data_IF_711180863245
#
_entry.id   IF_711180863245
#
_cell.length_a   1.000
_cell.length_b   1.000
_cell.length_c   1.000
_cell.angle_alpha   90.00
_cell.angle_beta   90.00
_cell.angle_gamma   90.00
#
_symmetry.space_group_name_H-M   'P 1'
#
loop_
_entity.id
_entity.type
_entity.pdbx_description
1 polymer ?
#
# COMPACT_ATOMS: atom_id res chain seq x y z
N UNK A 1 9.85 15.51 16.32
CA UNK A 1 11.31 16.50 16.29
C UNK A 1 11.13 17.41 15.86
N UNK A 2 10.95 18.39 16.56
CA UNK A 2 10.48 19.77 16.20
C UNK A 2 11.85 20.73 16.15
N UNK A 3 12.39 20.33 15.10
CA UNK A 3 13.47 20.88 14.25
C UNK A 3 13.29 22.76 14.69
N UNK A 4 13.80 23.91 14.98
CA UNK A 4 13.74 25.11 15.50
C UNK A 4 13.05 26.00 14.01
N UNK A 5 12.08 27.00 14.41
CA UNK A 5 11.56 27.01 12.77
C UNK A 5 11.99 27.51 11.94
N UNK A 6 13.24 28.56 12.58
CA UNK A 6 13.86 29.03 11.72
C UNK A 6 15.36 28.23 10.71
N UNK A 7 15.15 27.10 11.02
CA UNK A 7 16.06 26.20 9.97
C UNK A 7 15.42 24.89 9.27
N UNK A 8 13.90 25.20 9.83
CA UNK A 8 12.59 24.63 8.76
C UNK A 8 12.42 26.01 7.33
N UNK A 9 12.41 27.21 7.98
CA UNK A 9 12.12 28.32 7.16
C UNK A 9 13.25 28.64 6.04
N UNK A 10 14.85 28.31 6.60
CA UNK A 10 15.55 28.58 5.88
C UNK A 10 16.01 27.55 4.67
N UNK A 11 15.51 26.54 5.06
CA UNK A 11 15.69 25.35 4.28
C UNK A 11 14.11 25.06 2.77
N UNK A 12 13.30 25.54 3.02
CA UNK A 12 12.08 25.31 2.43
C UNK A 12 11.84 26.71 1.58
N UNK A 13 12.33 28.19 2.16
CA UNK A 13 12.09 29.24 1.42
C UNK A 13 12.89 28.92 -0.10
N UNK A 14 13.73 28.23 -0.05
CA UNK A 14 14.59 28.10 -1.22
C UNK A 14 14.42 27.32 -2.89
N UNK A 15 13.16 26.87 -1.91
CA UNK A 15 12.21 25.61 -2.86
C UNK A 15 10.95 26.10 -2.64
N UNK A 16 10.28 27.78 -2.66
CA UNK A 16 9.31 28.35 -2.95
C UNK A 16 8.34 27.34 -2.22
N UNK A 17 8.50 26.98 -0.67
CA UNK A 17 7.46 26.21 -0.22
C UNK A 17 6.91 26.91 0.95
N UNK A 18 6.23 27.37 1.81
CA UNK A 18 5.47 27.32 2.53
C UNK A 18 5.08 26.78 3.14
N UNK A 19 5.21 26.00 4.88
CA UNK A 19 4.92 24.97 5.68
C UNK A 19 3.40 25.75 5.72
N UNK A 20 2.23 25.09 5.61
CA UNK A 20 0.60 25.26 6.39
C UNK A 20 0.15 24.59 6.38
N UNK A 21 0.54 23.02 6.38
CA UNK A 21 0.49 22.18 7.08
C UNK A 21 1.39 21.49 8.55
N UNK A 22 0.45 21.44 9.26
CA UNK A 22 1.12 21.08 10.42
C UNK A 22 0.99 19.48 10.88
N UNK A 23 2.81 19.21 11.19
CA UNK A 23 3.54 17.77 11.53
C UNK A 23 2.55 17.38 12.48
N UNK A 24 1.05 16.46 12.48
CA UNK A 24 0.79 15.72 13.13
C UNK A 24 0.82 14.08 13.60
N UNK A 25 1.73 13.78 12.60
CA UNK A 25 2.15 12.17 12.15
C UNK A 25 3.49 11.89 12.62
N UNK A 26 4.01 11.07 14.03
CA UNK A 26 5.17 11.01 14.26
C UNK A 26 5.75 9.67 13.36
N UNK A 27 6.94 9.45 13.39
CA UNK A 27 7.63 8.32 12.68
C UNK A 27 7.00 7.08 12.90
N UNK A 28 6.88 6.86 13.78
CA UNK A 28 6.40 5.72 14.30
C UNK A 28 5.04 5.34 13.86
N UNK A 29 3.88 6.26 13.96
CA UNK A 29 2.37 6.33 13.60
C UNK A 29 2.68 6.61 11.81
N UNK A 30 3.27 6.71 11.71
CA UNK A 30 3.92 7.08 9.97
C UNK A 30 4.03 5.34 9.50
N UNK A 31 4.82 4.83 10.26
CA UNK A 31 5.24 3.20 9.67
C UNK A 31 4.09 2.37 9.93
N UNK A 32 3.45 2.72 10.88
CA UNK A 32 1.60 1.89 11.12
C UNK A 32 1.02 1.87 10.52
N UNK A 33 0.60 3.48 9.96
CA UNK A 33 -0.02 3.48 8.58
C UNK A 33 0.27 3.32 7.50
N UNK A 34 1.35 3.12 6.98
CA UNK A 34 1.97 2.49 5.68
C UNK A 34 1.78 1.11 5.95
N UNK A 35 1.86 0.27 7.22
CA UNK A 35 1.58 -1.51 7.47
C UNK A 35 0.05 -1.32 6.97
N UNK A 36 -0.20 -0.21 7.49
CA UNK A 36 -2.06 -0.84 7.08
C UNK A 36 -2.25 -0.69 5.65
N UNK A 37 -1.75 0.55 5.26
CA UNK A 37 -2.45 0.84 3.70
C UNK A 37 -1.80 -0.46 2.99
N UNK A 38 -0.79 -1.51 3.10
CA UNK A 38 0.00 -2.17 2.25
C UNK A 38 -1.14 -3.70 2.26
N UNK A 39 -2.25 -3.75 3.35
CA UNK A 39 -2.97 -4.83 3.61
C UNK A 39 -2.60 -6.19 3.14
N UNK A 40 -1.85 -7.09 4.21
CA UNK A 40 -0.75 -7.97 3.85
C UNK A 40 -1.87 -9.36 3.39
N UNK A 41 -2.47 -9.08 4.35
CA UNK A 41 -3.98 -10.54 3.82
C UNK A 41 -3.77 -10.34 2.00
N UNK A 42 -4.42 -9.70 1.33
CA UNK A 42 -4.22 -9.70 -0.06
C UNK A 42 -3.51 -10.24 -0.70
N UNK A 43 -1.64 -10.86 -0.23
CA UNK A 43 -1.13 -11.72 -1.09
C UNK A 43 -1.83 -13.17 -0.62
N UNK A 44 -2.18 -13.19 0.98
CA UNK A 44 -2.66 -14.92 0.51
C UNK A 44 -3.52 -15.36 0.04
N UNK A 45 -4.76 -14.33 -0.61
CA UNK A 45 -5.83 -14.58 -1.34
C UNK A 45 -5.47 -14.75 -3.02
N UNK A 46 -4.17 -13.99 -3.15
CA UNK A 46 -3.72 -14.49 -4.58
C UNK A 46 -2.53 -15.37 -4.99
N UNK A 47 -1.97 -15.38 -3.91
CA UNK A 47 -0.63 -16.97 -3.73
C UNK A 47 -1.25 -18.28 -3.90
N UNK A 48 -2.14 -18.35 -3.48
CA UNK A 48 -3.01 -19.31 -4.02
C UNK A 48 -3.13 -19.98 -5.59
N UNK A 49 -3.67 -19.36 -6.13
CA UNK A 49 -4.42 -18.96 -7.94
C UNK A 49 -2.98 -18.96 -8.37
N UNK A 50 -2.16 -18.11 -8.18
CA UNK A 50 -0.86 -17.42 -8.92
C UNK A 50 0.23 -18.98 -9.27
N UNK A 51 0.28 -19.64 -7.89
CA UNK A 51 0.98 -20.61 -7.75
C UNK A 51 0.59 -21.80 -7.98
N UNK A 52 -0.55 -22.14 -8.42
CA UNK A 52 -1.18 -22.96 -9.69
C UNK A 52 -1.05 -22.44 -11.01
N UNK A 53 -0.94 -21.58 -11.17
CA UNK A 53 -0.76 -21.33 -12.48
C UNK A 53 0.73 -21.23 -13.20
N UNK A 54 1.73 -21.35 -12.11
CA UNK A 54 3.10 -20.72 -12.60
C UNK A 54 3.77 -21.76 -11.97
N UNK A 55 3.40 -23.23 -11.70
CA UNK A 55 4.08 -24.31 -11.17
C UNK A 55 4.90 -24.32 -10.12
N UNK A 56 4.70 -23.33 -9.02
CA UNK A 56 5.27 -23.12 -7.62
C UNK A 56 6.87 -21.81 -7.91
N UNK A 57 6.45 -21.63 -8.88
CA UNK A 57 7.39 -20.69 -9.23
C UNK A 57 7.00 -19.01 -9.11
N UNK A 58 5.88 -18.81 -8.58
CA UNK A 58 5.67 -17.77 -7.69
C UNK A 58 6.69 -17.05 -6.69
N UNK A 59 7.02 -17.55 -5.88
CA UNK A 59 8.19 -17.36 -4.71
C UNK A 59 9.37 -16.59 -5.46
N UNK A 60 9.59 -16.85 -5.97
CA UNK A 60 10.98 -16.73 -7.01
C UNK A 60 10.47 -15.36 -7.76
N UNK A 61 9.37 -15.40 -8.11
CA UNK A 61 9.02 -13.65 -8.71
C UNK A 61 8.64 -12.87 -7.42
N UNK A 62 8.28 -13.14 -6.02
CA UNK A 62 7.87 -12.11 -5.10
C UNK A 62 9.37 -11.48 -4.81
N UNK A 63 10.41 -12.63 -4.45
CA UNK A 63 11.73 -12.44 -4.26
C UNK A 63 12.29 -11.15 -5.11
N UNK A 64 12.10 -11.28 -6.63
CA UNK A 64 13.24 -10.39 -7.20
C UNK A 64 11.82 -8.93 -7.30
N UNK A 65 10.67 -9.04 -7.34
CA UNK A 65 9.86 -7.81 -7.12
C UNK A 65 10.01 -7.26 -5.65
N UNK A 66 10.40 -7.69 -4.54
CA UNK A 66 11.29 -7.11 -3.53
C UNK A 66 12.04 -6.40 -3.64
N UNK A 67 12.57 -7.07 -4.23
CA UNK A 67 14.24 -7.04 -4.72
C UNK A 67 14.61 -4.91 -5.43
N UNK A 68 13.62 -5.54 -6.38
CA UNK A 68 13.00 -3.88 -7.11
C UNK A 68 12.59 -2.60 -6.12
N UNK A 69 11.20 -3.45 -5.62
CA UNK A 69 11.05 -2.31 -4.79
C UNK A 69 12.06 -1.53 -3.51
N UNK A 70 12.85 -2.39 -3.02
CA UNK A 70 13.77 -2.43 -2.45
C UNK A 70 14.39 -0.98 -2.72
N UNK A 71 14.95 -0.86 -3.92
CA UNK A 71 15.68 0.36 -4.71
C UNK A 71 14.93 1.17 -4.93
N UNK A 72 13.54 0.95 -4.86
CA UNK A 72 12.48 2.26 -5.16
C UNK A 72 12.73 2.89 -3.86
N UNK A 73 12.73 1.89 -2.23
CA UNK A 73 12.66 2.54 -1.21
C UNK A 73 13.94 3.48 -0.55
N UNK A 74 14.92 2.82 -0.99
CA UNK A 74 15.95 3.57 -0.95
C UNK A 74 16.15 4.74 -1.94
N UNK A 75 15.96 4.88 -3.15
CA UNK A 75 15.28 6.46 -4.05
C UNK A 75 14.82 7.40 -2.95
N UNK A 76 13.64 6.78 -2.94
CA UNK A 76 12.70 7.62 -1.76
C UNK A 76 13.37 7.73 -0.77
N UNK A 77 14.06 7.28 0.06
CA UNK A 77 14.64 8.11 1.41
C UNK A 77 15.45 8.67 1.04
N UNK A 78 16.55 8.97 -0.10
CA UNK A 78 17.00 9.48 -0.34
C UNK A 78 16.49 11.15 -0.54
N UNK A 79 15.70 11.18 -1.76
CA UNK A 79 14.84 12.18 -2.27
C UNK A 79 14.26 12.75 -1.08
N UNK A 80 13.79 12.38 0.17
CA UNK A 80 12.40 12.81 1.00
C UNK A 80 13.67 13.52 2.07
N UNK A 81 15.32 13.04 2.01
CA UNK A 81 15.53 14.26 2.88
C UNK A 81 16.16 15.52 2.35
N UNK A 82 16.68 15.43 0.79
CA UNK A 82 16.80 16.45 0.28
C UNK A 82 15.62 17.34 -0.15
N UNK A 83 14.44 17.00 -0.16
CA UNK A 83 13.38 17.97 -0.96
C UNK A 83 12.29 17.71 0.42
N UNK A 84 12.12 17.80 1.58
CA UNK A 84 11.06 17.99 2.80
C UNK A 84 10.07 18.62 3.14
N UNK A 85 9.32 18.59 1.61
CA UNK A 85 8.38 19.09 0.80
C UNK A 85 7.02 18.62 0.89
N UNK A 86 5.91 18.98 1.30
CA UNK A 86 4.58 18.14 0.81
C UNK A 86 4.44 18.08 -0.85
N UNK A 87 4.25 16.71 -1.35
CA UNK A 87 3.81 16.53 -2.75
C UNK A 87 4.38 15.22 -3.45
N UNK A 88 5.04 14.19 -2.94
CA UNK A 88 5.38 13.33 -2.82
C UNK A 88 6.43 13.03 -3.98
N UNK A 89 6.39 11.90 -4.67
CA UNK A 89 6.71 11.83 -6.10
C UNK A 89 6.96 13.01 -7.57
N UNK A 90 5.60 13.29 -7.17
CA UNK A 90 5.84 14.56 -9.01
C UNK A 90 6.73 15.64 -7.74
N UNK A 91 6.70 16.37 -6.97
CA UNK A 91 7.46 17.16 -6.06
C UNK A 91 9.11 16.75 -6.99
N UNK A 92 9.56 15.43 -6.54
CA UNK A 92 10.68 14.94 -6.68
C UNK A 92 11.32 15.07 -7.84
N UNK A 93 10.46 13.77 -8.94
CA UNK A 93 10.87 14.47 -10.09
C UNK A 93 10.92 15.95 -10.54
N UNK A 94 9.92 16.63 -10.11
CA UNK A 94 9.78 18.05 -10.88
C UNK A 94 11.09 18.87 -9.90
N UNK A 95 11.87 18.73 -9.25
CA UNK A 95 13.04 19.38 -8.42
C UNK A 95 14.49 18.48 -9.23
N UNK A 96 13.91 17.23 -9.36
CA UNK A 96 15.60 16.42 -9.66
C UNK A 96 15.14 16.36 -11.23
N UNK A 97 14.70 16.43 -12.03
CA UNK A 97 14.52 16.19 -13.43
C UNK A 97 14.32 17.44 -14.11
N UNK A 98 12.98 18.14 -14.63
CA UNK A 98 12.64 18.93 -14.50
C UNK A 98 10.99 19.21 -14.54
N UNK A 99 10.47 20.60 -14.82
CA UNK A 99 9.13 20.70 -14.60
C UNK A 99 8.25 19.79 -15.57
N UNK A 100 8.16 19.66 -16.62
CA UNK A 100 7.58 18.82 -17.32
C UNK A 100 7.55 17.45 -17.12
N UNK A 101 8.45 16.61 -16.56
CA UNK A 101 8.01 15.19 -15.82
C UNK A 101 7.65 15.51 -14.76
N UNK A 102 7.96 16.07 -13.89
CA UNK A 102 7.14 16.66 -12.76
C UNK A 102 5.85 16.28 -13.51
N UNK A 103 5.23 17.29 -14.03
CA UNK A 103 3.19 17.22 -14.40
C UNK A 103 3.21 16.05 -14.78
N UNK A 104 3.79 15.57 -15.58
CA UNK A 104 3.45 13.97 -15.88
C UNK A 104 3.01 12.61 -14.80
N UNK A 105 4.20 12.81 -14.03
CA UNK A 105 4.23 12.15 -12.57
C UNK A 105 3.33 12.93 -11.92
N UNK A 106 2.66 13.70 -11.98
CA UNK A 106 1.45 14.04 -11.13
C UNK A 106 0.12 13.41 -11.89
N UNK A 107 0.33 13.64 -13.44
CA UNK A 107 -1.10 13.23 -13.87
C UNK A 107 -1.05 11.15 -13.37
N UNK A 108 -0.19 10.33 -13.63
CA UNK A 108 0.45 9.20 -12.98
C UNK A 108 -0.47 8.68 -11.78
N UNK A 109 0.35 10.08 -10.73
CA UNK A 109 -0.25 9.80 -8.93
C UNK A 109 -1.69 10.11 -9.48
N UNK A 110 -2.42 11.44 -10.04
CA UNK A 110 -3.35 11.64 -10.10
C UNK A 110 -4.80 9.91 -10.66
N UNK A 111 -4.56 9.31 -11.58
CA UNK A 111 -4.52 8.21 -11.86
C UNK A 111 -4.80 6.94 -11.53
N UNK A 112 -3.61 6.81 -10.48
CA UNK A 112 -3.48 6.13 -9.51
C UNK A 112 -4.24 6.53 -8.48
N UNK A 113 -4.31 7.16 -7.91
CA UNK A 113 -5.49 7.80 -6.96
C UNK A 113 -6.74 7.65 -7.10
N UNK A 114 -7.23 7.40 -8.80
CA UNK A 114 -8.51 7.40 -9.04
C UNK A 114 -8.81 6.06 -9.47
N UNK A 115 -7.89 5.03 -10.01
CA UNK A 115 -8.19 3.78 -10.56
C UNK A 115 -7.64 2.97 -9.54
N UNK A 116 -7.49 2.79 -8.28
CA UNK A 116 -7.01 1.47 -7.18
C UNK A 116 -8.60 2.07 -6.51
N UNK A 117 -9.32 2.70 -5.69
CA UNK A 117 -10.31 2.79 -5.60
C UNK A 117 -11.50 1.97 -6.60
N UNK A 118 -11.56 2.44 -7.73
CA UNK A 118 -12.10 1.62 -8.25
C UNK A 118 -12.00 0.15 -8.93
N UNK A 119 -11.09 -0.12 -9.00
CA UNK A 119 -10.44 -1.65 -9.09
C UNK A 119 -10.66 -2.20 -7.69
N UNK A 120 -10.62 -1.84 -6.62
CA UNK A 120 -10.95 -2.57 -4.92
C UNK A 120 -12.72 -2.34 -4.92
N UNK A 121 -13.43 -1.57 -5.42
CA UNK A 121 -14.70 -1.52 -5.82
C UNK A 121 -15.61 -2.89 -6.92
N UNK A 122 -14.76 -2.56 -7.75
CA UNK A 122 -15.10 -3.84 -8.80
C UNK A 122 -14.92 -5.17 -8.23
N UNK A 123 -13.68 -5.43 -7.78
CA UNK A 123 -13.36 -6.55 -6.87
C UNK A 123 -14.37 -7.36 -6.14
N UNK A 124 -14.69 -6.20 -5.05
CA UNK A 124 -15.44 -5.88 -3.96
C UNK A 124 -17.23 -6.75 -4.65
N UNK A 125 -17.27 -6.16 -5.73
CA UNK A 125 -18.65 -6.77 -5.97
C UNK A 125 -18.80 -7.96 -6.81
N UNK A 126 -17.51 -8.50 -7.61
CA UNK A 126 -17.19 -9.75 -8.10
C UNK A 126 -17.69 -10.74 -6.94
N UNK A 127 -16.87 -10.83 -6.09
CA UNK A 127 -16.35 -11.40 -4.51
C UNK A 127 -18.17 -11.44 -4.22
N UNK A 128 -19.06 -10.50 -4.06
CA UNK A 128 -20.05 -10.33 -3.02
C UNK A 128 -21.27 -11.16 -4.03
N UNK A 129 -20.78 -11.19 -5.50
CA UNK A 129 -21.64 -11.60 -6.69
C UNK A 129 -21.52 -13.11 -6.25
N UNK A 130 -19.95 -13.42 -5.96
CA UNK A 130 -19.75 -14.94 -5.78
C UNK A 130 -20.43 -16.32 -4.64
N UNK A 131 -20.54 -15.06 -3.69
CA UNK A 131 -21.27 -15.16 -2.80
C UNK A 131 -22.73 -15.39 -2.44
N UNK A 132 -23.36 -14.34 -3.24
CA UNK A 132 -24.59 -14.39 -3.23
C UNK A 132 -24.82 -14.23 -5.10
N UNK A 133 -24.89 -15.13 -5.73
CA UNK A 133 -25.31 -14.67 -7.48
C UNK A 133 -26.55 -14.50 -7.86
N UNK A 134 -27.69 -14.40 -6.73
CA UNK A 134 -29.13 -14.01 -7.11
C UNK A 134 -28.89 -12.50 -7.66
N UNK A 135 -27.82 -11.83 -6.87
CA UNK A 135 -27.20 -10.42 -7.28
C UNK A 135 -26.47 -10.18 -8.04
N UNK A 136 -26.75 -9.80 -9.40
CA UNK A 136 -25.92 -9.44 -10.52
C UNK A 136 -25.11 -8.61 -9.56
N UNK A 137 -23.31 -8.73 -10.49
CA UNK A 137 -22.36 -8.04 -10.07
C UNK A 137 -22.66 -6.52 -9.92
N UNK A 138 -23.78 -6.35 -11.39
CA UNK A 138 -23.37 -4.60 -11.50
C UNK A 138 -24.14 -3.77 -10.42
N UNK A 139 -25.26 -4.77 -9.74
CA UNK A 139 -25.95 -4.04 -8.66
C UNK A 139 -24.67 -4.06 -7.63
N UNK A 140 -23.93 -5.03 -6.87
CA UNK A 140 -23.15 -5.17 -5.56
C UNK A 140 -22.10 -4.04 -5.89
N UNK A 141 -21.56 -3.46 -6.91
CA UNK A 141 -20.91 -2.55 -7.64
C UNK A 141 -21.68 -1.14 -6.80
N UNK A 142 -22.69 -1.10 -8.00
CA UNK A 142 -23.55 0.13 -7.62
C UNK A 142 -23.61 0.78 -5.84
N UNK A 143 -24.12 -0.63 -5.20
CA UNK A 143 -24.60 -0.53 -3.43
C UNK A 143 -23.02 -0.51 -2.73
N UNK A 144 -22.26 -1.39 -3.26
CA UNK A 144 -20.27 -0.99 -2.96
C UNK A 144 -20.30 0.86 -2.94
N UNK A 145 -19.79 1.54 -4.29
CA UNK A 145 -19.88 2.66 -4.35
C UNK A 145 -20.50 3.67 -3.58
N UNK A 146 -21.98 3.40 -3.26
CA UNK A 146 -22.94 3.88 -2.82
C UNK A 146 -22.65 4.21 -0.90
N UNK A 147 -22.42 3.05 -0.40
CA UNK A 147 -22.27 2.57 0.87
C UNK A 147 -20.55 3.37 1.34
N UNK A 148 -19.55 3.22 0.41
CA UNK A 148 -17.98 3.65 0.24
C UNK A 148 -18.69 5.44 0.61
N UNK A 149 -19.16 5.60 -0.46
CA UNK A 149 -19.44 7.43 -1.13
C UNK A 149 -20.05 7.78 0.52
N UNK A 150 -21.30 7.25 0.82
CA UNK A 150 -21.43 7.55 2.16
C UNK A 150 -20.48 7.78 3.31
N UNK A 151 -19.64 6.76 3.48
CA UNK A 151 -18.71 6.87 4.67
C UNK A 151 -17.98 7.83 4.66
N UNK A 152 -17.72 7.90 3.52
CA UNK A 152 -16.37 8.67 3.00
C UNK A 152 -16.83 10.99 3.50
N UNK A 153 -18.26 10.58 3.06
CA UNK A 153 -19.22 11.94 3.72
C UNK A 153 -19.05 12.16 5.20
N UNK A 154 -19.66 10.85 6.02
CA UNK A 154 -20.45 10.83 7.18
C UNK A 154 -18.42 10.83 7.73
N UNK A 155 -17.61 10.83 7.89
CA UNK A 155 -16.40 11.20 8.23
C UNK A 155 -15.38 9.68 8.41
N UNK A 156 -14.37 10.31 8.72
CA UNK A 156 -13.12 9.56 8.44
C UNK A 156 -12.83 8.85 9.80
N UNK A 157 -13.02 9.21 10.51
CA UNK A 157 -12.58 9.07 12.66
C UNK A 157 -12.94 7.93 12.17
N UNK A 158 -14.05 6.73 12.31
CA UNK A 158 -14.76 5.73 12.83
C UNK A 158 -13.56 4.44 11.50
N UNK A 159 -13.18 5.02 10.85
CA UNK A 159 -12.77 4.43 9.89
C UNK A 159 -11.16 4.15 9.87
N UNK A 160 -10.69 4.93 10.94
CA UNK A 160 -8.79 4.74 10.70
C UNK A 160 -8.98 3.89 12.09
N UNK A 161 -9.73 4.02 12.93
CA UNK A 161 -9.88 2.85 14.08
C UNK A 161 -10.25 1.50 13.89
N UNK A 162 -11.03 1.00 13.13
CA UNK A 162 -11.25 -0.13 12.59
C UNK A 162 -10.42 -0.72 11.34
N UNK A 163 -9.41 0.17 10.33
CA UNK A 163 -8.48 -0.05 9.82
C UNK A 163 -7.13 -0.81 11.08
N UNK A 164 -6.93 -0.19 12.01
CA UNK A 164 -5.86 -0.25 12.50
C UNK A 164 -6.19 -1.82 13.42
N UNK A 165 -7.50 -2.36 13.76
CA UNK A 165 -7.68 -3.30 14.29
C UNK A 165 -7.58 -4.42 13.64
N UNK A 166 -8.29 -4.07 11.95
CA UNK A 166 -8.01 -5.14 10.74
C UNK A 166 -6.77 -5.42 10.62
N UNK A 167 -5.99 -4.50 11.16
CA UNK A 167 -4.16 -4.61 10.39
C UNK A 167 -3.85 -5.19 11.56
N UNK A 168 -3.60 -5.54 13.46
CA UNK A 168 -3.36 -5.82 13.86
C UNK A 168 -3.98 -7.53 13.26
N UNK A 169 -4.88 -7.59 13.53
CA UNK A 169 -5.20 -8.94 13.33
C UNK A 169 -5.02 -9.82 11.85
N UNK A 170 -4.77 -8.93 11.18
CA UNK A 170 -3.95 -9.90 9.89
C UNK A 170 -2.69 -9.75 9.98
N UNK A 171 -2.34 -9.48 10.83
CA UNK A 171 -0.72 -9.54 10.81
C UNK A 171 -0.39 -10.57 12.41
N UNK A 172 -1.34 -10.43 13.17
CA UNK A 172 -1.48 -12.09 14.14
C UNK A 172 -1.54 -13.19 13.12
N UNK A 173 -2.76 -12.92 12.33
CA UNK A 173 -2.95 -14.18 11.09
C UNK A 173 -1.63 -14.85 10.34
N UNK A 174 -1.05 -13.54 9.79
CA UNK A 174 0.14 -13.94 9.01
C UNK A 174 1.07 -14.56 10.06
N UNK A 175 1.44 -14.12 11.35
CA UNK A 175 2.97 -14.78 11.58
C UNK A 175 1.96 -15.96 12.57
N UNK A 176 1.20 -16.63 12.95
CA UNK A 176 0.21 -17.81 13.28
C UNK A 176 0.42 -18.60 12.02
N UNK A 177 -0.18 -18.38 10.72
CA UNK A 177 0.48 -19.43 9.48
C UNK A 177 2.16 -19.75 9.40
N UNK A 178 2.99 -18.41 9.63
CA UNK A 178 4.40 -18.59 9.63
C UNK A 178 5.06 -19.72 10.57
N UNK A 179 4.53 -19.22 12.12
CA UNK A 179 4.23 -19.89 12.63
C UNK A 179 3.93 -21.90 12.36
N UNK A 180 2.95 -22.26 11.76
CA UNK A 180 2.60 -23.44 11.64
C UNK A 180 3.03 -23.88 10.03
N UNK A 181 3.54 -23.48 9.16
CA UNK A 181 4.34 -23.92 8.57
C UNK A 181 5.77 -24.02 8.61
N UNK A 182 6.64 -23.52 9.38
CA UNK A 182 8.10 -23.35 10.30
C UNK A 182 7.59 -25.12 10.68
N UNK A 183 6.84 -25.17 11.97
CA UNK A 183 6.77 -26.25 12.72
C UNK A 183 6.04 -27.45 11.17
N UNK A 184 5.72 -27.61 10.64
CA UNK A 184 5.21 -28.23 9.38
C UNK A 184 6.79 -29.11 8.68
N UNK A 185 7.17 -27.64 8.39
CA UNK A 185 8.21 -28.14 7.61
C UNK A 185 9.91 -28.75 8.34
N UNK A 186 9.51 -28.98 9.94
CA UNK A 186 10.67 -29.18 10.85
C UNK A 186 9.96 -29.98 11.23
N UNK A 187 9.27 -30.74 11.41
CA UNK A 187 8.41 -31.99 11.33
C UNK A 187 8.72 -33.07 10.38
N UNK A 188 8.76 -32.48 8.89
CA UNK A 188 9.53 -33.01 7.31
C UNK A 188 8.25 -33.04 6.38
N UNK A 189 7.23 -32.26 6.65
CA UNK A 189 6.14 -32.06 5.61
C UNK A 189 6.58 -31.04 4.75
N UNK A 190 8.21 -30.80 3.98
CA UNK A 190 8.62 -29.72 3.33
C UNK A 190 8.34 -30.64 2.10
N UNK A 191 7.88 -30.10 1.07
CA UNK A 191 8.37 -31.00 -0.78
C UNK A 191 9.88 -31.33 -0.82
N UNK A 192 11.07 -30.61 0.14
CA UNK A 192 12.18 -31.10 -0.83
C UNK A 192 12.82 -29.97 -1.80
N UNK A 193 11.74 -29.35 -2.69
CA UNK A 193 11.78 -29.11 -3.96
C UNK A 193 13.03 -28.05 -4.46
N UNK A 194 14.09 -27.44 -3.66
CA UNK A 194 14.91 -26.16 -3.86
C UNK A 194 15.79 -27.01 -5.08
N UNK A 195 16.21 -28.45 -5.11
CA UNK A 195 17.36 -28.51 -5.81
C UNK A 195 16.49 -29.98 -6.65
N UNK A 196 15.34 -29.98 -6.64
CA UNK A 196 15.23 -31.04 -7.58
C UNK A 196 14.24 -30.07 -8.88
N UNK A 197 15.77 -30.79 -9.89
CA UNK A 197 15.02 -30.22 -11.33
C UNK A 197 14.85 -31.36 -12.23
#
# INVERSE_FOLDING_TARGET
MDLPDKVTESTLNPLGYEQSLKRVLNVRHLIWFGLSYLAPIGVFTQFGIMTGMTHGMTTLSYIVATVVILFTAFSYANLVSVFPVAGSAYTYVQRSINPHAGFITGWVMLLDYLLLPMICILLLGLFMNQYCPVVPAWAWILISVAVVGLINILGIEPSVMVNTWTVILQAGFSLLFLFVVARLILEGGGAGTFFSW
#
